data_IF_771574851711
#
_entry.id   IF_771574851711
#
_cell.length_a   1.000
_cell.length_b   1.000
_cell.length_c   1.000
_cell.angle_alpha   90.00
_cell.angle_beta   90.00
_cell.angle_gamma   90.00
#
_symmetry.space_group_name_H-M   'P 1'
#
loop_
_entity.id
_entity.type
_entity.pdbx_description
1 polymer ?
#
# COMPACT_ATOMS: atom_id res chain seq x y z
N UNK A 1 34.33 -15.06 11.31
CA UNK A 1 35.09 -13.98 11.69
C UNK A 1 34.32 -12.61 10.98
N UNK A 2 33.14 -12.13 11.64
CA UNK A 2 33.33 -10.58 11.08
C UNK A 2 32.69 -10.12 9.59
N UNK A 3 32.41 -11.04 9.06
CA UNK A 3 32.48 -10.53 7.39
C UNK A 3 30.90 -9.59 7.46
N UNK A 4 30.08 -10.00 7.99
CA UNK A 4 28.73 -9.07 8.27
C UNK A 4 29.63 -7.21 8.55
N UNK A 5 30.33 -6.97 9.83
CA UNK A 5 30.59 -6.01 9.77
C UNK A 5 31.93 -4.94 8.94
N UNK A 6 32.08 -6.17 7.39
CA UNK A 6 32.61 -5.46 6.34
C UNK A 6 31.47 -5.29 5.77
N UNK A 7 30.09 -5.09 5.52
CA UNK A 7 29.41 -4.33 4.62
C UNK A 7 29.08 -2.68 4.96
N UNK A 8 29.45 -1.92 3.86
CA UNK A 8 29.53 -0.77 3.20
C UNK A 8 28.71 -0.16 3.20
N UNK A 9 27.52 -0.73 2.09
CA UNK A 9 26.38 -0.24 1.09
C UNK A 9 25.00 -0.83 1.55
N UNK A 10 25.24 -2.00 2.33
CA UNK A 10 23.59 -2.26 2.75
C UNK A 10 24.06 -2.37 4.49
N UNK A 11 24.39 -1.27 5.29
CA UNK A 11 25.17 -1.58 6.50
C UNK A 11 24.01 -1.74 7.54
N UNK A 12 22.87 -1.13 7.02
CA UNK A 12 21.43 -1.00 7.83
C UNK A 12 20.97 -2.53 8.18
N UNK A 13 21.16 -3.56 7.29
CA UNK A 13 20.66 -4.89 7.75
C UNK A 13 21.15 -5.38 9.26
N UNK A 14 22.18 -5.10 9.46
CA UNK A 14 23.25 -5.61 10.89
C UNK A 14 22.29 -4.85 11.66
N UNK A 15 21.15 -4.38 12.29
CA UNK A 15 20.22 -4.08 13.06
C UNK A 15 18.94 -5.15 12.77
N UNK A 16 18.67 -5.52 11.81
CA UNK A 16 18.14 -6.57 11.69
C UNK A 16 18.17 -7.90 12.98
N UNK A 17 17.12 -8.40 13.59
CA UNK A 17 17.40 -9.19 14.65
C UNK A 17 17.51 -10.53 14.42
N UNK A 18 17.18 -10.80 13.17
CA UNK A 18 17.41 -12.03 12.74
C UNK A 18 18.84 -12.06 12.26
N UNK A 19 19.63 -11.26 11.82
CA UNK A 19 21.33 -11.11 11.11
C UNK A 19 22.04 -10.93 12.42
N UNK A 20 21.74 -10.29 13.73
CA UNK A 20 21.71 -10.32 14.92
C UNK A 20 22.28 -11.61 15.47
N UNK A 21 20.96 -12.13 15.81
CA UNK A 21 20.74 -13.93 16.22
C UNK A 21 21.75 -14.79 15.68
N UNK A 22 21.96 -14.47 14.26
CA UNK A 22 22.37 -15.58 13.38
C UNK A 22 24.31 -15.17 13.74
N UNK A 23 24.40 -13.87 13.84
CA UNK A 23 25.79 -13.52 13.85
C UNK A 23 26.30 -14.06 15.53
N UNK A 24 25.50 -13.91 16.28
CA UNK A 24 25.90 -14.57 17.72
C UNK A 24 25.89 -16.06 17.50
N UNK A 25 25.12 -16.30 17.11
CA UNK A 25 25.30 -18.11 16.77
C UNK A 25 26.69 -18.82 15.95
N UNK A 26 27.30 -17.80 15.24
CA UNK A 26 28.30 -18.49 13.94
C UNK A 26 29.81 -17.15 15.08
N UNK A 27 29.13 -16.57 15.90
CA UNK A 27 30.50 -16.40 17.09
C UNK A 27 30.70 -17.21 17.94
N UNK A 28 29.71 -17.70 18.98
CA UNK A 28 30.34 -18.69 19.95
C UNK A 28 30.58 -19.74 19.54
N UNK A 29 31.38 -20.46 20.50
CA UNK A 29 31.84 -21.67 20.01
C UNK A 29 31.39 -22.57 21.12
N UNK A 30 30.59 -22.02 22.39
CA UNK A 30 30.05 -23.17 23.44
C UNK A 30 28.83 -23.92 22.78
N UNK A 31 28.89 -24.88 22.70
CA UNK A 31 27.92 -25.91 22.15
C UNK A 31 26.27 -25.37 22.53
N UNK A 32 26.18 -25.39 24.05
CA UNK A 32 24.89 -25.19 24.15
C UNK A 32 24.28 -23.76 24.01
N UNK A 33 25.54 -22.76 24.30
CA UNK A 33 24.89 -21.09 23.45
C UNK A 33 24.48 -21.38 22.27
N UNK A 34 25.13 -21.99 21.10
CA UNK A 34 25.15 -22.22 20.16
C UNK A 34 23.60 -22.99 19.77
N UNK A 35 23.03 -23.84 20.60
CA UNK A 35 21.74 -24.56 20.22
C UNK A 35 20.67 -23.54 21.15
N UNK A 36 21.44 -22.05 21.82
CA UNK A 36 20.13 -21.77 21.92
C UNK A 36 20.30 -20.83 21.33
N UNK A 37 21.16 -19.74 20.53
CA UNK A 37 20.87 -19.15 19.30
C UNK A 37 20.26 -19.62 18.31
N UNK A 38 20.23 -20.89 17.50
CA UNK A 38 19.92 -21.12 16.79
C UNK A 38 18.04 -21.44 17.03
N UNK A 39 17.77 -21.73 18.45
CA UNK A 39 16.04 -21.97 18.83
C UNK A 39 15.56 -20.19 18.63
N UNK A 40 16.65 -20.00 19.18
CA UNK A 40 15.75 -18.04 19.12
C UNK A 40 16.21 -17.67 17.62
N UNK A 41 16.91 -17.99 17.00
CA UNK A 41 16.81 -17.52 15.49
C UNK A 41 15.56 -17.77 14.56
N UNK A 42 15.08 -19.35 15.03
CA UNK A 42 14.09 -19.71 15.01
C UNK A 42 12.63 -19.26 14.82
N UNK A 43 12.97 -18.92 16.38
CA UNK A 43 11.91 -18.41 17.22
C UNK A 43 11.18 -16.89 15.74
N UNK A 44 12.38 -16.32 15.82
CA UNK A 44 12.45 -14.74 15.40
C UNK A 44 12.06 -14.91 13.62
N UNK A 45 12.56 -15.77 13.20
CA UNK A 45 12.47 -16.08 11.71
C UNK A 45 10.42 -16.71 11.41
N UNK A 46 9.89 -17.42 12.54
CA UNK A 46 8.25 -17.77 12.80
C UNK A 46 7.54 -16.73 13.22
N UNK A 47 8.37 -16.05 13.75
CA UNK A 47 7.80 -14.46 14.28
C UNK A 47 7.42 -13.63 13.23
N UNK A 48 8.49 -13.67 12.76
CA UNK A 48 8.76 -12.84 11.24
C UNK A 48 7.55 -12.63 10.22
N UNK A 49 6.53 -11.80 10.29
CA UNK A 49 5.38 -11.48 9.90
C UNK A 49 5.78 -11.79 8.48
N UNK A 50 4.25 -12.23 7.85
CA UNK A 50 4.83 -12.17 6.58
C UNK A 50 5.54 -13.63 5.23
N UNK A 51 5.79 -14.51 6.02
CA UNK A 51 6.21 -15.88 5.16
C UNK A 51 5.27 -17.08 5.27
N UNK A 52 4.75 -16.94 3.49
CA UNK A 52 4.62 -18.00 3.17
C UNK A 52 5.26 -19.75 3.10
N UNK A 53 6.41 -19.06 3.44
CA UNK A 53 7.77 -20.16 2.95
C UNK A 53 8.50 -19.66 3.97
N UNK A 54 8.67 -20.45 5.30
CA UNK A 54 9.39 -20.66 6.46
C UNK A 54 11.02 -21.31 5.55
N UNK A 55 11.61 -20.43 5.03
CA UNK A 55 13.13 -20.37 4.60
C UNK A 55 14.43 -19.70 4.90
N UNK A 56 15.16 -20.10 5.13
CA UNK A 56 16.17 -18.76 5.60
C UNK A 56 16.86 -18.25 4.22
N UNK A 57 16.88 -18.96 2.97
CA UNK A 57 16.87 -18.15 1.67
C UNK A 57 15.94 -17.17 1.51
N UNK A 58 14.85 -17.08 1.62
CA UNK A 58 13.95 -16.23 1.63
C UNK A 58 13.65 -15.22 2.29
N UNK A 59 14.21 -15.72 3.54
CA UNK A 59 14.28 -14.37 4.88
C UNK A 59 15.59 -13.71 4.19
N UNK A 60 16.70 -14.03 4.05
CA UNK A 60 18.07 -12.96 3.61
C UNK A 60 17.29 -12.35 2.66
N UNK A 61 17.20 -12.96 1.46
CA UNK A 61 16.76 -12.11 0.01
C UNK A 61 15.81 -10.85 0.86
N UNK A 62 14.38 -11.09 1.08
CA UNK A 62 13.93 -10.04 1.92
C UNK A 62 14.58 -9.00 2.51
N UNK A 63 15.15 -9.61 3.53
CA UNK A 63 16.67 -8.28 4.42
C UNK A 63 17.05 -7.39 3.66
N UNK A 64 17.81 -8.29 2.17
CA UNK A 64 18.34 -7.32 1.26
C UNK A 64 17.39 -6.56 0.17
N UNK A 65 16.53 -7.22 0.04
CA UNK A 65 15.15 -6.51 -0.53
C UNK A 65 14.40 -4.89 -0.17
N UNK A 66 14.85 -5.18 1.30
CA UNK A 66 13.58 -4.59 2.53
C UNK A 66 14.85 -3.26 2.59
N UNK A 67 16.32 -3.39 2.83
CA UNK A 67 17.01 -2.41 3.22
C UNK A 67 16.68 -1.18 1.87
N UNK A 68 16.80 -0.36 2.83
CA UNK A 68 16.89 1.18 2.45
C UNK A 68 18.22 1.70 2.42
N UNK A 69 18.77 2.13 1.63
CA UNK A 69 20.24 1.96 1.09
C UNK A 69 20.97 3.04 0.06
N UNK A 70 21.56 3.62 0.13
CA UNK A 70 21.88 4.96 -1.38
C UNK A 70 21.76 4.06 -2.97
N UNK A 71 22.43 3.10 -2.67
CA UNK A 71 22.30 1.78 -3.44
C UNK A 71 20.80 1.44 -4.07
N UNK A 72 20.20 0.92 -3.31
CA UNK A 72 18.78 0.78 -3.10
C UNK A 72 17.97 1.52 -3.78
N UNK A 73 18.05 3.04 -3.02
CA UNK A 73 17.47 4.38 -3.89
C UNK A 73 17.34 4.58 -5.11
N UNK A 74 18.99 4.91 -5.39
CA UNK A 74 19.31 4.80 -6.84
C UNK A 74 18.78 4.00 -7.56
N UNK A 75 18.60 2.69 -7.39
CA UNK A 75 18.18 1.89 -8.38
C UNK A 75 16.51 2.15 -8.51
N UNK A 76 16.12 2.15 -7.32
CA UNK A 76 14.42 2.29 -7.61
C UNK A 76 14.44 3.94 -8.38
N UNK A 77 15.03 4.75 -8.18
CA UNK A 77 14.94 5.79 -8.57
C UNK A 77 14.85 5.70 -10.51
N UNK A 78 16.08 4.69 -10.57
CA UNK A 78 16.34 4.80 -12.25
C UNK A 78 17.94 5.81 -12.32
N UNK A 79 17.98 6.26 -10.99
CA UNK A 79 19.42 6.83 -11.33
C UNK A 79 20.55 6.27 -12.16
N UNK A 80 21.44 7.14 -12.59
CA UNK A 80 22.50 6.50 -13.07
C UNK A 80 23.82 5.97 -11.35
N UNK A 81 24.40 4.66 -11.95
CA UNK A 81 25.16 4.18 -10.63
C UNK A 81 26.31 4.56 -10.91
N UNK A 82 27.36 4.88 -10.18
CA UNK A 82 29.00 5.20 -10.62
C UNK A 82 29.29 4.07 -10.12
N UNK A 83 30.38 3.67 -10.80
CA UNK A 83 31.27 2.56 -10.85
C UNK A 83 31.85 2.52 -9.40
N UNK A 84 32.13 3.02 -8.69
CA UNK A 84 32.35 3.12 -7.19
C UNK A 84 31.65 2.81 -6.49
N UNK A 85 30.30 2.64 -6.32
CA UNK A 85 29.21 2.38 -5.40
C UNK A 85 28.69 0.48 -6.34
N UNK A 86 28.92 0.48 -7.55
CA UNK A 86 28.98 -0.86 -8.07
C UNK A 86 29.73 -1.97 -7.19
N UNK A 87 31.13 -1.39 -7.22
CA UNK A 87 31.99 -2.12 -6.78
C UNK A 87 32.11 -2.31 -5.43
N UNK A 88 32.03 -1.46 -4.36
CA UNK A 88 31.51 -1.84 -3.34
C UNK A 88 30.21 -2.25 -2.78
N UNK A 89 29.48 -2.31 -3.49
CA UNK A 89 27.96 -3.07 -3.47
C UNK A 89 28.00 -4.57 -4.00
N UNK A 90 29.29 -5.11 -4.90
CA UNK A 90 29.60 -6.02 -5.24
C UNK A 90 29.97 -6.64 -3.95
N UNK A 91 31.33 -5.95 -3.23
CA UNK A 91 31.74 -6.59 -2.21
C UNK A 91 30.29 -7.19 -1.10
N UNK A 92 29.98 -6.18 -0.98
CA UNK A 92 28.74 -6.67 0.26
C UNK A 92 27.73 -7.49 -0.56
N UNK A 93 27.41 -7.77 -1.81
CA UNK A 93 26.42 -8.92 -2.57
C UNK A 93 27.59 -10.54 -2.17
N UNK A 94 29.02 -10.39 -2.71
CA UNK A 94 29.48 -11.54 -1.72
C UNK A 94 28.97 -11.64 -0.54
N UNK A 95 29.83 -11.15 0.53
CA UNK A 95 29.60 -11.54 2.13
C UNK A 95 27.71 -12.18 2.17
N UNK A 96 27.15 -11.36 1.76
CA UNK A 96 25.31 -11.62 1.42
C UNK A 96 25.01 -12.73 0.75
N UNK A 97 25.49 -13.03 -0.11
CA UNK A 97 25.17 -14.51 -0.43
C UNK A 97 26.49 -15.57 0.13
N UNK A 98 27.29 -15.50 0.93
CA UNK A 98 28.19 -16.74 1.53
C UNK A 98 26.49 -16.73 2.90
N UNK A 99 26.35 -15.67 3.71
CA UNK A 99 25.39 -15.64 4.06
C UNK A 99 24.20 -16.11 3.73
N UNK A 100 23.44 -16.15 2.68
CA UNK A 100 22.21 -16.67 2.10
C UNK A 100 22.37 -18.50 1.89
N UNK A 101 23.91 -18.64 1.42
CA UNK A 101 24.29 -20.14 1.16
C UNK A 101 24.62 -20.86 2.36
N UNK A 102 24.73 -19.98 3.60
CA UNK A 102 25.43 -21.26 4.64
C UNK A 102 25.00 -22.24 4.76
N UNK A 103 25.92 -23.22 4.71
CA UNK A 103 25.88 -24.44 4.83
C UNK A 103 25.07 -24.98 6.54
N UNK A 104 24.00 -24.95 6.37
CA UNK A 104 23.14 -25.40 7.76
C UNK A 104 23.02 -27.06 7.39
N UNK A 105 23.37 -27.48 6.72
CA UNK A 105 23.39 -29.17 6.65
C UNK A 105 24.26 -29.75 7.39
N UNK A 106 25.51 -29.33 7.32
CA UNK A 106 26.88 -29.66 7.98
C UNK A 106 26.60 -29.04 9.41
N UNK A 107 25.86 -28.03 9.39
CA UNK A 107 26.22 -26.99 11.13
C UNK A 107 25.35 -28.09 11.86
N UNK A 108 24.07 -28.34 11.63
CA UNK A 108 23.08 -28.91 12.32
C UNK A 108 23.61 -30.68 12.70
N UNK A 109 23.94 -31.26 11.78
CA UNK A 109 24.62 -32.16 11.55
C UNK A 109 25.99 -32.47 12.69
N UNK A 110 26.60 -31.58 13.01
CA UNK A 110 27.72 -30.88 13.96
C UNK A 110 26.99 -30.93 15.68
N UNK A 111 26.09 -30.56 15.42
CA UNK A 111 25.38 -30.09 16.80
C UNK A 111 24.35 -31.13 16.84
N UNK A 112 24.34 -32.22 16.62
CA UNK A 112 23.52 -33.48 16.34
C UNK A 112 21.74 -33.36 16.25
N UNK A 113 21.75 -32.03 15.57
CA UNK A 113 20.18 -31.63 15.96
C UNK A 113 19.74 -32.71 14.79
N UNK A 114 18.08 -32.59 14.43
CA UNK A 114 17.52 -33.37 13.42
C UNK A 114 17.00 -31.87 12.38
N UNK A 115 17.14 -32.45 11.10
CA UNK A 115 16.80 -31.19 9.89
C UNK A 115 15.29 -30.96 9.88
N UNK A 116 14.60 -31.53 10.38
CA UNK A 116 13.46 -31.93 10.41
C UNK A 116 12.50 -30.85 11.42
N UNK A 117 13.42 -30.03 12.86
CA UNK A 117 13.38 -29.03 13.80
C UNK A 117 13.40 -27.45 13.32
N UNK A 118 14.45 -27.33 11.96
CA UNK A 118 14.29 -26.01 11.61
C UNK A 118 13.52 -25.46 10.51
N UNK A 119 13.63 -24.29 10.29
CA UNK A 119 13.01 -23.62 9.00
C UNK A 119 13.50 -24.64 7.40
N UNK A 120 12.50 -24.43 6.75
CA UNK A 120 12.69 -25.50 5.25
C UNK A 120 13.75 -24.95 5.09
N UNK A 121 14.71 -25.80 4.92
CA UNK A 121 16.10 -25.43 4.30
C UNK A 121 16.55 -24.67 2.58
N UNK A 122 15.09 -25.28 2.14
CA UNK A 122 15.34 -25.23 0.83
C UNK A 122 14.23 -25.04 -0.14
N UNK A 123 13.02 -24.45 0.08
CA UNK A 123 11.74 -24.86 -0.08
C UNK A 123 11.37 -22.91 -0.79
N UNK A 124 12.14 -22.87 -1.75
CA UNK A 124 11.56 -21.35 -2.60
C UNK A 124 11.24 -21.52 -3.89
N UNK A 125 10.76 -22.99 -4.27
CA UNK A 125 10.22 -23.15 -5.44
C UNK A 125 9.09 -22.57 -5.71
N UNK A 126 8.42 -22.08 -4.82
CA UNK A 126 6.81 -20.69 -4.59
C UNK A 126 6.57 -19.74 -4.69
N UNK A 127 8.31 -19.34 -4.02
CA UNK A 127 8.85 -17.67 -3.75
C UNK A 127 8.08 -17.13 -4.98
N UNK A 128 7.72 -15.85 -4.97
CA UNK A 128 7.94 -14.79 -5.51
C UNK A 128 9.10 -13.85 -6.14
N UNK A 129 9.91 -13.90 -5.76
CA UNK A 129 11.17 -14.08 -6.09
C UNK A 129 12.24 -15.24 -6.61
N UNK A 130 11.57 -16.22 -7.28
CA UNK A 130 12.27 -17.17 -7.64
C UNK A 130 13.37 -16.51 -8.18
N UNK A 131 12.96 -15.90 -9.42
CA UNK A 131 14.28 -15.38 -10.23
C UNK A 131 15.93 -14.88 -9.46
N UNK A 132 15.70 -14.07 -7.98
CA UNK A 132 16.98 -14.01 -7.35
C UNK A 132 17.48 -14.75 -6.72
N UNK A 133 16.54 -16.11 -5.95
CA UNK A 133 16.80 -17.16 -5.87
C UNK A 133 17.82 -18.20 -6.59
N UNK A 134 17.03 -18.15 -7.88
CA UNK A 134 17.99 -18.81 -8.24
C UNK A 134 19.39 -18.02 -9.06
N UNK A 135 19.75 -16.55 -9.12
CA UNK A 135 20.63 -15.62 -8.92
C UNK A 135 21.78 -15.74 -7.95
N UNK A 136 20.94 -16.17 -7.10
CA UNK A 136 22.03 -16.04 -5.25
C UNK A 136 22.60 -17.76 -5.29
N UNK A 137 21.48 -18.14 -5.44
CA UNK A 137 22.28 -19.82 -5.29
C UNK A 137 23.21 -20.18 -6.60
N UNK A 138 23.28 -19.69 -8.18
CA UNK A 138 24.04 -20.19 -9.09
C UNK A 138 25.89 -19.94 -8.56
N UNK A 139 26.28 -20.53 -8.02
CA UNK A 139 27.71 -20.07 -8.09
C UNK A 139 28.86 -19.95 -8.99
N UNK A 140 28.39 -20.50 -10.06
CA UNK A 140 29.17 -19.95 -11.05
C UNK A 140 28.93 -18.53 -11.45
N UNK A 141 28.03 -18.05 -11.05
CA UNK A 141 27.50 -16.43 -11.32
C UNK A 141 28.36 -15.55 -10.49
N UNK A 142 29.03 -14.49 -11.01
CA UNK A 142 30.16 -13.39 -10.47
C UNK A 142 29.42 -13.02 -9.92
N UNK A 143 29.58 -12.27 -8.80
CA UNK A 143 28.90 -11.24 -8.08
C UNK A 143 28.49 -9.79 -8.48
N UNK A 144 29.14 -9.27 -9.73
CA UNK A 144 29.16 -8.29 -10.73
C UNK A 144 27.67 -8.50 -11.62
N UNK A 145 27.92 -9.66 -11.90
CA UNK A 145 25.84 -10.22 -12.85
C UNK A 145 24.88 -9.88 -11.54
N UNK A 146 25.57 -10.49 -10.96
CA UNK A 146 24.15 -10.46 -9.54
C UNK A 146 23.56 -8.71 -9.48
N UNK A 147 24.77 -8.42 -9.45
CA UNK A 147 24.70 -6.69 -8.59
C UNK A 147 23.84 -6.04 -10.11
N UNK A 148 24.19 -6.50 -11.47
CA UNK A 148 23.08 -5.92 -12.26
C UNK A 148 21.57 -6.76 -12.43
N UNK A 149 21.45 -7.68 -12.44
CA UNK A 149 20.10 -8.14 -12.33
C UNK A 149 19.52 -7.91 -10.86
N UNK A 150 20.30 -7.49 -9.92
CA UNK A 150 19.46 -6.81 -8.82
C UNK A 150 19.44 -4.88 -8.76
N UNK A 151 20.15 -4.58 -9.90
CA UNK A 151 19.90 -3.26 -10.34
C UNK A 151 18.24 -2.99 -11.19
N UNK A 152 18.01 -4.15 -11.94
CA UNK A 152 16.91 -4.24 -13.20
C UNK A 152 15.90 -4.59 -11.56
N UNK A 153 15.77 -5.69 -10.89
CA UNK A 153 14.74 -5.67 -10.03
C UNK A 153 14.75 -5.04 -9.33
N UNK A 154 15.13 -4.26 -8.58
CA UNK A 154 15.13 -2.82 -7.58
C UNK A 154 14.37 -1.38 -8.40
N UNK A 155 14.86 -1.52 -9.83
CA UNK A 155 14.87 -0.71 -10.39
C UNK A 155 12.97 -0.89 -11.29
N UNK A 156 12.22 -1.87 -11.12
CA UNK A 156 10.94 -2.46 -11.57
C UNK A 156 10.32 -2.39 -10.35
N UNK A 157 10.65 -3.30 -9.59
CA UNK A 157 10.01 -3.22 -8.22
C UNK A 157 10.11 -2.22 -7.16
N UNK A 158 11.23 -1.53 -7.03
CA UNK A 158 11.82 -0.79 -5.97
C UNK A 158 12.23 -1.21 -4.60
N UNK A 159 12.56 -0.56 -3.42
CA UNK A 159 12.84 -1.15 -2.61
C UNK A 159 12.00 -0.83 -1.02
N UNK A 160 12.67 -1.66 0.12
CA UNK A 160 11.62 -1.22 1.13
C UNK A 160 10.62 -1.63 1.40
N UNK A 161 9.70 -1.00 2.13
CA UNK A 161 7.90 -1.38 2.78
C UNK A 161 7.52 -1.25 1.30
N UNK A 162 7.52 -0.04 0.07
CA UNK A 162 6.71 -0.15 -0.67
C UNK A 162 6.89 -0.90 -1.53
N UNK A 163 7.57 -1.17 -1.59
CA UNK A 163 8.06 -2.58 -3.29
C UNK A 163 6.65 -3.69 -2.92
N UNK A 164 6.65 -4.04 -1.46
CA UNK A 164 5.71 -5.06 -1.26
C UNK A 164 4.26 -4.68 -1.22
N UNK A 165 4.09 -3.59 -0.39
CA UNK A 165 2.53 -2.98 0.32
C UNK A 165 2.52 -1.96 -0.66
N UNK A 166 0.91 -2.00 -0.81
CA UNK A 166 0.45 -0.78 -1.61
C UNK A 166 -0.78 0.14 -1.12
N UNK A 167 -0.76 -0.28 -0.11
CA UNK A 167 -2.01 0.70 1.24
C UNK A 167 -1.07 0.60 2.43
N UNK A 168 -1.09 1.84 2.91
CA UNK A 168 -0.72 2.20 4.35
C UNK A 168 -1.53 3.03 5.00
N UNK A 169 -1.45 3.26 6.08
CA UNK A 169 -2.17 4.20 7.05
C UNK A 169 -1.04 4.76 7.66
N UNK A 170 -1.37 6.01 8.19
CA UNK A 170 -0.48 7.29 8.99
C UNK A 170 -0.94 6.53 10.55
N UNK A 171 -0.27 5.67 11.15
CA UNK A 171 -0.72 5.78 12.51
C UNK A 171 -0.40 6.79 13.90
N UNK A 172 -0.56 6.50 14.61
CA UNK A 172 -0.27 7.37 16.16
C UNK A 172 1.03 7.64 16.30
N UNK A 173 1.65 6.77 16.33
CA UNK A 173 3.37 7.25 16.19
C UNK A 173 3.77 7.89 14.82
N UNK A 174 3.14 8.15 14.59
CA UNK A 174 3.48 9.37 13.29
C UNK A 174 4.53 8.65 12.43
N UNK A 175 4.09 7.45 11.59
CA UNK A 175 4.87 6.43 11.01
C UNK A 175 3.99 5.87 9.56
N UNK A 176 4.37 5.95 8.99
CA UNK A 176 3.57 5.06 7.64
C UNK A 176 4.00 3.34 8.02
N UNK A 177 2.65 2.66 8.21
CA UNK A 177 2.44 1.52 7.83
C UNK A 177 1.88 0.91 7.57
N UNK A 178 2.34 -0.55 6.80
CA UNK A 178 1.52 -1.15 5.36
C UNK A 178 0.30 -1.68 6.36
N UNK A 179 -1.09 -1.61 5.53
CA UNK A 179 -2.13 -2.66 5.86
C UNK A 179 -1.99 -3.84 4.79
N UNK A 180 -1.76 -4.77 5.80
CA UNK A 180 -1.75 -6.34 5.26
C UNK A 180 -3.39 -7.15 4.88
N UNK A 181 -4.65 -6.66 5.42
CA UNK A 181 -5.57 -6.97 5.34
C UNK A 181 -6.72 -5.51 5.24
N UNK A 182 -7.11 -5.75 4.24
CA UNK A 182 -8.09 -5.06 3.25
C UNK A 182 -8.73 -5.34 2.62
N UNK A 183 -10.34 -4.82 2.65
CA UNK A 183 -11.28 -5.82 1.44
C UNK A 183 -10.87 -5.34 -0.01
N UNK A 184 -10.55 -6.63 -0.58
CA UNK A 184 -10.00 -6.32 -1.89
C UNK A 184 -11.65 -6.00 -2.66
N UNK A 185 -11.13 -4.80 -3.08
CA UNK A 185 -12.71 -4.34 -4.19
C UNK A 185 -12.41 -4.20 -5.67
N UNK A 186 -12.97 -4.87 -6.51
CA UNK A 186 -12.38 -5.13 -7.95
C UNK A 186 -13.91 -3.65 -8.63
N UNK A 187 -12.79 -2.96 -9.71
CA UNK A 187 -13.69 -2.21 -10.34
C UNK A 187 -15.39 -2.94 -11.23
N UNK A 188 -15.37 -4.08 -10.86
CA UNK A 188 -16.66 -4.88 -11.19
C UNK A 188 -17.59 -4.91 -10.29
N UNK A 189 -17.11 -4.51 -8.87
CA UNK A 189 -18.24 -4.66 -8.01
C UNK A 189 -19.05 -3.30 -7.61
N UNK A 190 -18.23 -1.75 -8.75
CA UNK A 190 -19.21 -0.69 -8.61
C UNK A 190 -19.84 -0.55 -9.81
N UNK A 191 -21.52 -1.81 -9.90
CA UNK A 191 -21.99 -1.27 -10.56
C UNK A 191 -22.74 0.10 -10.89
N UNK A 192 -22.84 0.37 -12.29
CA UNK A 192 -23.41 1.51 -12.54
C UNK A 192 -22.71 3.29 -12.02
N UNK A 193 -21.85 2.78 -12.06
CA UNK A 193 -20.70 4.02 -11.49
C UNK A 193 -19.56 4.59 -12.40
N UNK A 194 -19.67 4.00 -13.57
CA UNK A 194 -18.69 3.74 -14.78
C UNK A 194 -18.17 4.85 -14.84
N UNK A 195 -19.11 5.92 -14.91
CA UNK A 195 -18.43 7.59 -15.58
C UNK A 195 -17.21 7.96 -14.58
N UNK A 196 -18.03 7.51 -12.77
CA UNK A 196 -16.70 8.15 -11.48
C UNK A 196 -15.35 7.50 -12.10
N UNK A 197 -15.34 5.83 -12.23
CA UNK A 197 -14.55 4.88 -12.69
C UNK A 197 -13.49 5.58 -13.51
N UNK A 198 -14.36 5.56 -14.68
CA UNK A 198 -13.15 6.35 -15.81
C UNK A 198 -12.56 7.57 -15.39
N UNK A 199 -13.34 8.18 -14.88
CA UNK A 199 -13.21 9.41 -14.37
C UNK A 199 -11.80 9.51 -13.28
N UNK A 200 -11.79 8.52 -12.87
CA UNK A 200 -10.73 8.07 -11.71
C UNK A 200 -9.39 7.78 -12.61
N UNK A 201 -10.05 6.78 -13.19
CA UNK A 201 -9.08 5.83 -14.44
C UNK A 201 -7.97 6.65 -14.90
N UNK A 202 -9.04 7.57 -15.97
CA UNK A 202 -8.13 8.78 -16.76
C UNK A 202 -7.45 9.42 -15.93
N UNK A 203 -7.56 10.12 -14.41
CA UNK A 203 -6.78 11.01 -14.17
C UNK A 203 -5.28 10.07 -13.74
N UNK A 204 -5.50 9.07 -13.03
CA UNK A 204 -4.56 8.03 -12.48
C UNK A 204 -3.86 7.65 -13.13
N UNK A 205 -4.25 7.29 -14.72
CA UNK A 205 -2.99 6.96 -15.93
C UNK A 205 -2.84 8.22 -16.24
N UNK A 206 -2.96 9.48 -16.02
CA UNK A 206 -2.37 10.61 -16.40
C UNK A 206 -1.02 10.48 -15.03
N UNK A 207 -1.33 10.56 -13.99
CA UNK A 207 -0.55 10.41 -12.66
C UNK A 207 0.59 9.26 -12.79
N UNK A 208 0.16 8.08 -13.28
CA UNK A 208 1.46 6.90 -13.35
C UNK A 208 2.13 7.37 -14.79
N UNK A 209 1.55 7.86 -15.61
CA UNK A 209 2.50 8.55 -17.32
C UNK A 209 3.55 9.99 -16.85
N UNK A 210 3.47 10.03 -15.35
CA UNK A 210 4.26 11.36 -15.17
C UNK A 210 3.13 12.50 -16.13
N UNK A 211 2.49 12.20 -16.36
CA UNK A 211 1.20 13.41 -16.88
C UNK A 211 0.84 14.02 -16.02
N UNK A 212 0.06 15.54 -16.49
CA UNK A 212 -0.91 16.63 -15.45
C UNK A 212 -1.63 15.97 -15.07
N UNK A 213 -1.54 15.58 -13.72
CA UNK A 213 -3.14 15.05 -12.91
C UNK A 213 -3.49 16.35 -11.71
N UNK A 214 -4.88 15.67 -11.34
CA UNK A 214 -5.09 16.51 -10.49
C UNK A 214 -5.50 15.76 -8.86
N UNK A 215 -6.04 16.87 -7.83
CA UNK A 215 -6.35 15.90 -6.64
C UNK A 215 -7.88 16.28 -7.28
N UNK A 216 -8.54 15.03 -6.53
CA UNK A 216 -10.02 14.66 -6.55
C UNK A 216 -10.78 14.92 -5.32
N UNK A 217 -11.56 15.23 -5.77
CA UNK A 217 -12.87 15.09 -4.44
C UNK A 217 -14.09 14.57 -4.75
N UNK A 218 -14.01 13.19 -3.93
CA UNK A 218 -15.58 12.15 -4.37
C UNK A 218 -16.34 12.94 -3.50
N UNK A 219 -17.67 13.06 -3.97
CA UNK A 219 -18.72 13.29 -3.06
C UNK A 219 -20.13 13.04 -3.52
N UNK A 220 -20.84 12.83 -2.09
CA UNK A 220 -22.41 12.21 -2.81
C UNK A 220 -22.56 11.78 -1.22
N UNK A 221 -23.46 10.92 -1.93
CA UNK A 221 -24.52 9.65 -0.27
C UNK A 221 -23.69 8.81 0.20
N UNK A 222 -23.58 8.11 1.40
CA UNK A 222 -23.41 7.10 2.22
C UNK A 222 -23.61 6.35 1.14
N UNK A 223 -22.79 5.06 1.11
CA UNK A 223 -22.63 3.19 0.23
C UNK A 223 -22.94 3.30 -0.68
N UNK A 224 -22.62 4.57 -1.76
CA UNK A 224 -22.46 4.97 -2.97
C UNK A 224 -20.92 4.11 -3.57
N UNK A 225 -20.01 3.99 -2.78
CA UNK A 225 -18.66 2.98 -3.22
C UNK A 225 -17.88 4.26 -3.52
N UNK A 226 -17.84 5.05 -2.66
CA UNK A 226 -16.69 6.39 -3.17
C UNK A 226 -14.85 5.90 -2.21
N UNK A 227 -15.53 5.44 -1.45
CA UNK A 227 -13.92 4.59 -0.72
C UNK A 227 -13.95 3.51 -1.28
N UNK A 228 -14.24 2.81 -1.44
CA UNK A 228 -14.62 1.39 -2.48
C UNK A 228 -13.82 1.43 -3.91
N UNK A 229 -14.31 2.49 -4.46
CA UNK A 229 -13.80 3.24 -5.83
C UNK A 229 -12.08 3.32 -5.64
N UNK A 230 -11.54 3.92 -4.62
CA UNK A 230 -9.78 4.22 -4.03
C UNK A 230 -9.19 2.93 -3.87
N UNK A 231 -10.42 2.12 -2.93
CA UNK A 231 -9.49 0.62 -2.71
C UNK A 231 -9.69 -0.11 -4.12
N UNK A 232 -9.93 -0.08 -4.70
CA UNK A 232 -10.39 -0.42 -6.32
C UNK A 232 -9.04 0.14 -6.89
N UNK A 233 -8.91 1.25 -6.88
CA UNK A 233 -8.16 2.02 -7.94
C UNK A 233 -6.25 1.42 -6.85
N UNK A 234 -6.33 1.15 -6.01
CA UNK A 234 -5.18 0.87 -5.03
C UNK A 234 -4.77 -0.99 -5.75
N UNK A 235 -5.60 -1.64 -5.93
CA UNK A 235 -5.31 -3.06 -6.33
C UNK A 235 -5.27 -2.79 -7.80
N UNK A 236 -5.89 -2.13 -8.52
CA UNK A 236 -5.62 -2.25 -10.58
C UNK A 236 -4.06 -1.92 -10.36
N UNK A 237 -3.73 -0.59 -10.09
CA UNK A 237 -2.68 0.22 -10.03
C UNK A 237 -1.12 -0.22 -9.34
N UNK A 238 -1.61 -1.15 -8.33
CA UNK A 238 -0.91 -1.37 -7.73
C UNK A 238 0.81 -1.98 -8.50
N UNK A 239 0.74 -3.33 -9.22
CA UNK A 239 1.91 -3.27 -10.41
C UNK A 239 2.63 -2.38 -10.90
N UNK A 240 1.53 -1.21 -11.25
CA UNK A 240 2.55 0.10 -12.33
C UNK A 240 2.80 0.99 -11.03
N UNK A 241 2.93 1.18 -9.71
CA UNK A 241 3.84 1.44 -8.82
C UNK A 241 3.04 2.50 -7.85
N UNK A 242 1.41 2.66 -7.97
CA UNK A 242 0.59 3.40 -7.46
C UNK A 242 0.34 2.85 -5.53
N UNK A 243 0.62 3.55 -5.07
CA UNK A 243 0.55 3.45 -3.08
C UNK A 243 -0.55 3.98 -2.71
N UNK A 244 -1.49 3.83 -1.96
CA UNK A 244 -2.46 4.72 -1.13
C UNK A 244 -2.06 4.59 0.32
N UNK A 245 -1.99 6.09 0.50
CA UNK A 245 -1.86 6.37 2.52
C UNK A 245 -2.83 6.42 2.87
N UNK A 246 -3.34 5.81 3.59
CA UNK A 246 -5.01 6.57 4.12
C UNK A 246 -4.67 7.10 5.17
N UNK A 247 -5.37 8.84 5.20
CA UNK A 247 -4.91 9.83 6.72
C UNK A 247 -6.46 10.07 7.43
N UNK A 248 -6.20 9.85 8.66
CA UNK A 248 -7.55 10.34 9.20
C UNK A 248 -7.64 11.39 9.19
N UNK A 249 -8.92 12.37 9.64
CA UNK A 249 -8.78 13.62 9.70
C UNK A 249 -8.22 14.28 10.45
N UNK A 250 -8.21 13.87 12.18
CA UNK A 250 -7.32 14.31 12.90
C UNK A 250 -6.15 14.52 12.44
N UNK A 251 -5.34 13.86 11.43
CA UNK A 251 -3.87 14.04 11.16
C UNK A 251 -3.77 14.43 10.12
N UNK A 252 -4.37 15.42 9.27
CA UNK A 252 -4.57 16.22 8.10
C UNK A 252 -3.33 17.25 7.81
N UNK A 253 -2.77 17.51 9.29
CA UNK A 253 -1.71 18.68 9.51
C UNK A 253 -0.26 18.03 9.08
N UNK A 254 -0.15 16.54 9.49
CA UNK A 254 0.52 15.69 9.13
C UNK A 254 0.77 15.60 7.44
N UNK A 255 0.29 16.21 6.51
CA UNK A 255 0.14 15.65 5.15
C UNK A 255 2.02 16.33 4.29
N UNK A 256 2.02 17.32 5.05
CA UNK A 256 3.67 18.07 4.59
C UNK A 256 4.88 16.76 5.31
N UNK A 257 4.36 16.58 6.59
CA UNK A 257 5.89 15.49 6.72
C UNK A 257 5.38 14.40 6.15
N UNK A 258 4.18 13.77 5.58
CA UNK A 258 4.19 12.63 4.74
C UNK A 258 4.95 12.60 3.46
N UNK A 259 4.60 14.09 3.05
CA UNK A 259 5.01 14.39 2.00
C UNK A 259 6.31 14.40 1.97
N UNK A 260 7.45 14.92 2.15
CA UNK A 260 8.31 14.93 2.71
C UNK A 260 9.02 13.09 2.62
N UNK A 261 8.32 12.57 3.45
CA UNK A 261 8.70 10.74 3.37
C UNK A 261 9.10 10.40 2.00
N UNK A 262 7.45 10.17 1.28
CA UNK A 262 7.76 10.15 0.00
C UNK A 262 8.29 10.84 -1.22
N UNK A 263 8.75 11.65 -0.55
CA UNK A 263 9.03 12.67 -1.99
C UNK A 263 9.80 12.09 -3.08
N UNK A 264 11.21 11.43 -2.64
CA UNK A 264 12.38 11.12 -3.82
C UNK A 264 12.03 10.07 -3.87
N UNK A 265 10.81 8.67 -3.69
CA UNK A 265 10.41 7.65 -4.31
C UNK A 265 10.03 7.86 -5.75
N UNK A 266 10.11 6.47 -6.19
CA UNK A 266 9.69 6.77 -7.95
C UNK A 266 8.09 5.91 -7.55
N UNK A 267 7.64 5.44 -6.76
CA UNK A 267 6.14 5.39 -6.59
C UNK A 267 5.17 6.73 -6.95
N UNK A 268 3.57 6.52 -7.20
CA UNK A 268 3.16 7.58 -7.21
C UNK A 268 2.23 7.41 -6.06
N UNK A 269 1.92 8.26 -5.05
CA UNK A 269 1.37 8.10 -3.80
C UNK A 269 0.09 8.83 -3.82
N UNK A 270 -1.22 8.62 -3.62
CA UNK A 270 -2.18 9.11 -3.37
C UNK A 270 -2.53 9.02 -2.00
N UNK A 271 -2.66 10.26 -0.88
CA UNK A 271 -3.25 10.55 0.42
C UNK A 271 -4.34 10.39 0.10
N UNK A 272 -5.01 9.49 0.66
CA UNK A 272 -6.70 9.34 0.96
C UNK A 272 -6.97 9.75 2.11
N UNK A 273 -8.24 10.88 2.28
CA UNK A 273 -8.94 11.33 3.76
C UNK A 273 -10.34 10.84 3.45
N UNK A 274 -10.62 10.05 4.62
CA UNK A 274 -12.21 9.59 4.39
C UNK A 274 -13.04 10.22 4.86
N UNK A 275 -14.47 10.81 4.09
CA UNK A 275 -15.57 11.06 5.21
C UNK A 275 -15.15 13.08 5.51
N UNK A 276 -14.34 13.35 4.65
CA UNK A 276 -14.36 14.72 5.00
C UNK A 276 -15.53 15.95 5.25
N UNK A 277 -15.78 16.07 6.20
CA UNK A 277 -17.17 17.19 6.58
C UNK A 277 -16.70 18.70 6.58
N UNK A 278 -17.70 19.38 5.38
CA UNK A 278 -17.17 20.51 5.63
C UNK A 278 -18.25 22.08 5.80
N UNK A 279 -18.53 21.65 7.31
CA UNK A 279 -19.52 22.09 8.08
C UNK A 279 -18.81 23.36 9.06
N UNK A 280 -19.75 24.50 9.25
CA UNK A 280 -18.85 25.34 9.29
C UNK A 280 -18.55 25.77 11.04
N UNK A 281 -19.11 24.79 11.69
CA UNK A 281 -18.38 24.13 12.93
C UNK A 281 -17.12 23.19 13.04
N UNK A 282 -16.77 22.86 11.85
CA UNK A 282 -15.26 21.73 11.61
C UNK A 282 -14.70 22.40 11.23
N UNK A 283 -13.44 22.68 12.19
CA UNK A 283 -12.03 23.01 11.99
C UNK A 283 -11.01 22.22 10.70
N UNK A 284 -11.92 20.90 10.29
CA UNK A 284 -11.08 19.87 9.90
C UNK A 284 -10.56 20.66 8.02
N UNK A 285 -12.41 21.18 7.35
CA UNK A 285 -11.25 22.00 6.16
C UNK A 285 -10.63 23.68 6.40
N UNK A 286 -10.75 24.41 7.14
CA UNK A 286 -9.94 25.07 7.58
C UNK A 286 -8.64 24.41 7.33
N UNK A 287 -8.05 23.63 8.29
CA UNK A 287 -6.40 23.35 8.39
C UNK A 287 -6.37 23.04 7.03
N UNK A 288 -7.58 21.77 6.14
CA UNK A 288 -6.97 21.26 5.15
C UNK A 288 -6.62 22.24 3.70
N UNK A 289 -7.52 23.22 3.97
CA UNK A 289 -7.02 24.20 2.79
C UNK A 289 -5.60 25.65 2.93
N UNK A 290 -5.75 25.62 4.60
CA UNK A 290 -3.97 26.16 4.81
C UNK A 290 -2.88 25.26 4.24
N UNK A 291 -3.31 24.22 4.49
CA UNK A 291 -1.82 23.14 4.16
C UNK A 291 -1.89 23.23 2.35
N UNK A 292 -3.33 23.00 1.85
CA UNK A 292 -3.54 22.74 0.23
C UNK A 292 -3.04 24.32 0.21
N UNK A 293 -3.24 25.61 0.22
CA UNK A 293 -3.10 26.79 -0.09
C UNK A 293 -1.62 27.11 0.41
N UNK A 294 -0.96 26.79 1.66
CA UNK A 294 0.12 26.96 2.04
C UNK A 294 1.42 26.27 2.22
N UNK A 295 2.10 26.44 0.65
CA UNK A 295 3.61 26.39 1.05
C UNK A 295 4.47 26.94 -0.19
N UNK A 296 5.78 27.42 0.22
CA UNK A 296 5.97 27.88 -0.72
C UNK A 296 6.94 27.05 -1.18
N UNK A 297 6.94 25.92 -0.89
CA UNK A 297 7.29 24.88 -1.72
C UNK A 297 6.47 23.92 -2.93
N UNK A 298 7.15 23.30 -3.64
CA UNK A 298 6.35 23.17 -4.75
C UNK A 298 6.35 21.90 -4.15
N UNK A 299 4.91 21.11 -4.63
CA UNK A 299 3.84 19.98 -4.28
C UNK A 299 5.01 19.11 -5.31
N UNK A 300 5.52 17.82 -4.67
CA UNK A 300 5.97 16.74 -5.09
C UNK A 300 5.31 16.05 -6.61
N UNK A 301 5.89 16.04 -7.38
CA UNK A 301 5.31 15.29 -8.99
C UNK A 301 4.67 13.78 -8.85
N UNK A 302 4.94 13.65 -7.55
CA UNK A 302 4.66 12.06 -7.23
C UNK A 302 3.31 11.90 -6.11
N UNK A 303 2.61 12.74 -5.26
CA UNK A 303 1.47 12.82 -4.66
C UNK A 303 0.40 14.05 -5.18
N UNK A 304 -0.84 13.29 -4.93
CA UNK A 304 -2.41 13.48 -4.81
C UNK A 304 -2.52 13.52 -3.91
N UNK A 305 -3.69 14.04 -4.18
CA UNK A 305 -4.70 14.36 -2.21
C UNK A 305 -5.99 13.61 -2.78
N UNK A 306 -6.50 12.92 -2.19
CA UNK A 306 -7.97 12.42 -2.96
C UNK A 306 -9.16 12.17 -1.42
N UNK A 307 -10.09 12.77 -1.34
CA UNK A 307 -10.88 13.30 -0.47
C UNK A 307 -12.49 12.88 -0.69
N UNK A 308 -13.16 11.94 0.12
CA UNK A 308 -14.09 11.64 0.17
C UNK A 308 -15.11 12.40 0.30
N UNK A 309 -16.50 13.11 0.37
CA UNK A 309 -17.43 13.64 1.03
C UNK A 309 -18.75 12.91 1.28
N UNK A 310 -19.18 13.04 2.36
CA UNK A 310 -21.01 12.89 2.69
C UNK A 310 -21.84 13.40 2.11
N UNK A 311 -21.82 14.60 1.53
CA UNK A 311 -22.90 16.13 1.98
C UNK A 311 -22.30 16.11 0.54
N UNK A 312 -23.85 16.12 -0.16
CA UNK A 312 -24.64 16.42 -1.91
C UNK A 312 -24.60 17.94 -1.11
N UNK A 313 -24.56 18.38 -0.15
CA UNK A 313 -25.07 19.77 -0.32
C UNK A 313 -24.08 20.43 0.29
N UNK A 314 -22.79 20.58 -0.41
CA UNK A 314 -21.79 21.60 -0.20
C UNK A 314 -21.57 22.99 -1.06
N UNK A 315 -22.74 22.73 -2.76
CA UNK A 315 -22.88 23.15 -3.33
C UNK A 315 -24.16 24.23 -4.02
N UNK A 316 -25.51 23.06 -3.43
CA UNK A 316 -26.49 23.37 -4.10
C UNK A 316 -27.87 24.10 -3.52
N UNK A 317 -27.38 23.77 -2.22
CA UNK A 317 -28.42 24.57 -1.04
C UNK A 317 -27.69 26.26 -1.00
N UNK A 318 -26.69 26.17 -1.08
CA UNK A 318 -25.79 27.44 -1.33
C UNK A 318 -26.02 29.08 -2.52
N UNK A 319 -26.53 28.51 -3.86
CA UNK A 319 -27.26 29.14 -3.87
C UNK A 319 -28.83 29.65 -4.02
N UNK A 320 -29.35 29.25 -2.73
CA UNK A 320 -30.93 29.79 -2.11
C UNK A 320 -30.57 30.66 -1.17
N UNK A 321 -29.25 30.31 -0.28
CA UNK A 321 -29.04 31.62 0.60
C UNK A 321 -28.48 32.80 0.13
N UNK A 322 -28.41 32.89 -0.80
CA UNK A 322 -27.16 34.30 -1.49
C UNK A 322 -27.93 35.56 -0.65
N UNK A 323 -29.48 35.46 0.02
CA UNK A 323 -30.14 36.95 0.28
C UNK A 323 -29.90 37.23 1.76
N UNK A 324 -29.71 36.70 2.68
CA UNK A 324 -29.66 37.01 3.94
C UNK A 324 -28.60 36.84 4.74
N UNK A 325 -27.17 36.85 4.50
CA UNK A 325 -26.43 37.17 6.00
C UNK A 325 -24.89 37.48 4.72
N UNK A 326 -24.05 38.08 5.38
CA UNK A 326 -22.47 38.49 5.10
C UNK A 326 -21.85 37.36 5.34
N UNK A 327 -21.94 36.88 6.71
CA UNK A 327 -21.17 35.97 7.28
C UNK A 327 -21.24 34.51 6.71
N UNK A 328 -22.92 34.32 6.18
CA UNK A 328 -22.69 32.71 5.20
C UNK A 328 -22.21 32.15 3.66
N UNK A 329 -21.86 34.45 3.80
CA UNK A 329 -21.44 34.39 2.37
C UNK A 329 -19.88 34.36 2.09
N UNK A 330 -19.36 34.90 3.14
CA UNK A 330 -17.91 34.18 3.54
C UNK A 330 -17.40 33.30 3.85
N UNK A 331 -18.27 32.18 4.37
CA UNK A 331 -18.09 30.60 4.82
C UNK A 331 -18.29 29.72 3.36
N UNK A 332 -19.11 30.32 2.22
CA UNK A 332 -19.85 29.81 1.40
C UNK A 332 -18.17 30.09 0.06
N UNK A 333 -17.76 31.73 0.21
CA UNK A 333 -16.56 31.81 -0.63
C UNK A 333 -15.47 30.93 -0.56
N UNK A 334 -15.19 30.71 1.37
CA UNK A 334 -14.09 29.91 1.70
C UNK A 334 -14.54 28.47 1.15
N UNK A 335 -15.01 27.41 0.79
CA UNK A 335 -15.69 26.03 0.83
C UNK A 335 -15.40 26.30 -0.45
N UNK A 336 -15.84 26.98 -1.49
CA UNK A 336 -15.59 27.37 -3.21
C UNK A 336 -14.18 27.72 -3.22
N UNK A 337 -13.48 28.16 -2.37
CA UNK A 337 -11.91 28.52 -2.68
C UNK A 337 -11.39 26.86 -2.79
N UNK A 338 -11.89 26.16 -1.56
CA UNK A 338 -10.95 25.04 -1.43
C UNK A 338 -11.86 23.60 -2.58
N UNK A 339 -12.85 23.58 -3.37
CA UNK A 339 -13.38 22.77 -4.18
C UNK A 339 -11.97 23.35 -5.49
N UNK A 340 -12.21 24.66 -5.57
CA UNK A 340 -11.68 24.78 -6.85
C UNK A 340 -10.35 24.46 -6.97
N UNK A 341 -9.58 23.93 -5.99
CA UNK A 341 -7.88 23.63 -5.28
C UNK A 341 -8.31 21.76 -6.27
N UNK A 342 -9.56 21.04 -6.11
CA UNK A 342 -9.30 20.46 -6.63
C UNK A 342 -9.71 20.44 -8.15
N UNK A 343 -9.11 19.76 -9.16
CA UNK A 343 -9.22 20.09 -10.61
C UNK A 343 -10.29 18.44 -10.98
N UNK A 344 -10.42 18.29 -10.63
CA UNK A 344 -11.50 17.14 -10.23
C UNK A 344 -12.48 16.88 -9.13
N UNK A 345 -13.80 17.04 -9.67
CA UNK A 345 -15.15 16.39 -8.61
C UNK A 345 -15.73 15.53 -9.20
N UNK A 346 -16.04 14.68 -8.28
CA UNK A 346 -16.93 13.59 -8.95
C UNK A 346 -17.91 13.27 -7.96
N UNK A 347 -19.38 12.88 -8.59
CA UNK A 347 -20.93 12.93 -7.77
C UNK A 347 -20.69 11.64 -7.96
N UNK A 348 -20.52 10.99 -6.81
CA UNK A 348 -21.84 9.39 -6.52
C UNK A 348 -22.88 9.69 -5.57
N UNK A 349 -24.07 9.80 -7.20
CA UNK A 349 -25.53 9.54 -6.67
C UNK A 349 -25.91 8.55 -6.32
N UNK A 350 -27.38 8.89 -5.62
CA UNK A 350 -28.30 7.56 -5.39
C UNK A 350 -28.70 6.84 -6.20
N UNK A 351 -28.24 5.86 -6.54
CA UNK A 351 -29.04 5.03 -7.53
C UNK A 351 -30.54 4.78 -7.83
N UNK A 352 -31.27 4.96 -9.17
CA UNK A 352 -32.08 4.97 -9.33
C UNK A 352 -32.81 3.12 -9.27
N UNK A 353 -34.30 3.37 -9.08
CA UNK A 353 -34.66 1.86 -8.62
C UNK A 353 -34.27 0.64 -9.98
N UNK A 354 -34.17 0.93 -11.25
CA UNK A 354 -33.45 0.37 -12.75
C UNK A 354 -32.27 -0.48 -11.71
N UNK A 355 -31.21 0.80 -11.46
CA UNK A 355 -29.91 0.58 -11.38
C UNK A 355 -29.70 -0.38 -9.92
N UNK A 356 -30.23 0.25 -8.98
CA UNK A 356 -30.38 -0.18 -8.00
C UNK A 356 -30.62 -2.14 -8.08
N UNK A 357 -31.83 -2.28 -8.76
CA UNK A 357 -32.32 -3.68 -9.16
C UNK A 357 -31.39 -4.51 -9.54
N UNK A 358 -30.58 -3.88 -10.36
CA UNK A 358 -29.43 -4.43 -11.06
C UNK A 358 -28.09 -4.60 -10.51
N UNK A 359 -27.86 -3.85 -9.52
CA UNK A 359 -26.94 -4.03 -8.38
C UNK A 359 -27.09 -5.35 -7.29
N UNK A 360 -28.54 -5.23 -7.37
CA UNK A 360 -28.54 -6.84 -6.47
C UNK A 360 -28.97 -7.96 -7.35
N UNK A 361 -29.70 -8.04 -8.40
CA UNK A 361 -29.00 -9.11 -9.43
C UNK A 361 -28.04 -9.66 -9.45
N UNK A 362 -26.83 -8.62 -9.77
CA UNK A 362 -25.79 -9.16 -10.24
C UNK A 362 -25.07 -9.66 -9.04
N UNK A 363 -25.44 -8.77 -7.86
CA UNK A 363 -24.82 -9.45 -6.47
C UNK A 363 -25.34 -10.74 -6.41
N UNK A 364 -26.77 -11.05 -6.27
CA UNK A 364 -26.90 -12.46 -6.10
C UNK A 364 -26.33 -13.37 -7.23
N UNK A 365 -26.52 -13.36 -8.62
CA UNK A 365 -25.64 -13.99 -9.22
C UNK A 365 -24.45 -14.66 -8.94
N UNK A 366 -23.34 -13.35 -8.43
CA UNK A 366 -21.82 -13.71 -8.26
C UNK A 366 -22.03 -14.47 -6.41
N UNK A 367 -23.00 -14.82 -6.01
CA UNK A 367 -23.15 -15.32 -4.73
C UNK A 367 -23.56 -16.99 -5.00
N UNK A 368 -23.68 -16.63 -5.71
CA UNK A 368 -24.87 -18.05 -6.32
C UNK A 368 -25.71 -18.50 -6.04
N UNK A 369 -26.56 -17.22 -5.72
CA UNK A 369 -28.46 -17.32 -4.96
C UNK A 369 -28.64 -17.40 -6.51
N UNK A 370 -29.90 -18.60 -6.09
CA UNK A 370 -30.92 -19.22 -7.29
C UNK A 370 -31.81 -18.30 -7.47
N UNK A 371 -32.35 -17.43 -6.45
CA UNK A 371 -33.59 -16.92 -6.44
C UNK A 371 -34.39 -16.66 -7.81
N UNK A 372 -35.68 -17.06 -8.00
CA UNK A 372 -36.34 -16.43 -8.83
C UNK A 372 -35.81 -14.79 -9.16
N UNK A 373 -35.60 -13.82 -10.05
CA UNK A 373 -35.44 -12.89 -10.19
C UNK A 373 -36.72 -12.00 -9.52
N UNK A 374 -38.23 -12.37 -9.44
CA UNK A 374 -39.00 -11.61 -8.82
C UNK A 374 -39.25 -11.41 -8.16
N UNK A 375 -38.64 -12.46 -7.18
CA UNK A 375 -38.82 -12.69 -5.58
C UNK A 375 -37.46 -11.94 -5.18
N UNK A 376 -36.42 -12.00 -5.65
CA UNK A 376 -35.18 -11.04 -5.36
C UNK A 376 -35.69 -9.35 -5.47
N UNK A 377 -36.26 -9.12 -6.26
CA UNK A 377 -36.55 -7.67 -6.37
C UNK A 377 -37.65 -7.52 -5.08
N UNK A 378 -38.20 -8.20 -5.25
CA UNK A 378 -39.40 -8.42 -4.00
C UNK A 378 -39.24 -7.82 -2.66
N UNK A 379 -37.93 -8.74 -2.67
CA UNK A 379 -37.07 -8.65 -1.56
C UNK A 379 -35.96 -7.65 -1.14
N UNK A 380 -35.72 -6.77 -2.29
CA UNK A 380 -34.85 -5.96 -2.41
C UNK A 380 -35.93 -4.43 -2.36
N UNK A 381 -36.78 -4.62 -2.62
CA UNK A 381 -37.61 -3.46 -2.22
C UNK A 381 -38.37 -3.35 -0.71
N UNK A 382 -38.68 -4.42 -0.54
CA UNK A 382 -38.55 -4.48 1.24
C UNK A 382 -37.56 -4.09 1.84
N UNK A 383 -36.36 -4.24 1.42
CA UNK A 383 -35.26 -4.20 2.32
C UNK A 383 -34.40 -2.77 1.93
N UNK A 384 -34.82 -2.41 1.11
CA UNK A 384 -34.50 -0.62 0.52
C UNK A 384 -35.55 0.31 1.49
N UNK A 385 -36.65 -0.09 1.39
CA UNK A 385 -37.44 0.58 2.61
C UNK A 385 -36.96 0.17 3.80
N UNK A 386 -36.71 -0.21 4.27
CA UNK A 386 -36.81 -1.24 5.69
C UNK A 386 -35.51 -0.12 6.21
N UNK A 387 -34.51 0.06 5.59
CA UNK A 387 -32.84 0.68 5.66
C UNK A 387 -33.14 2.32 5.32
N UNK A 388 -34.15 2.50 4.67
CA UNK A 388 -34.52 3.78 3.84
C UNK A 388 -33.21 4.49 3.21
N UNK A 389 -32.48 3.90 2.50
CA UNK A 389 -31.70 3.95 1.86
C UNK A 389 -31.23 2.79 0.05
N UNK A 390 -30.98 3.43 -0.43
CA UNK A 390 -30.73 2.89 -1.64
C UNK A 390 -29.23 2.60 -2.21
N UNK A 391 -28.75 2.33 -2.13
CA UNK A 391 -27.01 1.97 -2.27
C UNK A 391 -26.30 0.33 -2.67
N UNK A 392 -24.74 0.89 -3.32
CA UNK A 392 -24.58 -0.88 -3.26
C UNK A 392 -24.03 -1.52 -1.82
N UNK A 393 -23.88 -0.47 -0.87
CA UNK A 393 -23.65 -1.52 0.61
C UNK A 393 -25.26 -1.97 0.78
N UNK A 394 -26.19 -1.27 0.57
CA UNK A 394 -27.55 -1.71 1.04
C UNK A 394 -27.89 -2.88 0.12
N UNK A 395 -27.63 -3.05 -1.10
CA UNK A 395 -27.54 -4.07 -1.54
C UNK A 395 -26.60 -5.52 -1.04
N UNK A 396 -25.27 -5.30 -1.59
CA UNK A 396 -24.82 -5.89 -0.33
C UNK A 396 -25.34 -6.56 0.67
N UNK A 397 -25.45 -5.90 1.82
CA UNK A 397 -26.26 -6.26 2.88
C UNK A 397 -27.15 -7.06 3.16
N UNK A 398 -28.40 -6.99 1.40
CA UNK A 398 -29.34 -7.77 0.75
C UNK A 398 -28.45 -9.19 1.00
N UNK A 399 -28.00 -9.35 -0.26
CA UNK A 399 -27.44 -10.47 -0.23
C UNK A 399 -26.88 -11.16 1.31
N UNK A 400 -26.05 -10.26 1.94
CA UNK A 400 -25.29 -11.03 2.83
C UNK A 400 -25.83 -11.94 4.06
N UNK A 401 -27.71 -11.45 3.52
CA UNK A 401 -28.68 -12.33 4.84
C UNK A 401 -29.39 -13.51 4.14
N UNK A 402 -28.78 -13.77 2.82
CA UNK A 402 -29.63 -14.60 2.01
C UNK A 402 -28.41 -15.81 1.58
N UNK A 403 -27.21 -15.51 1.92
CA UNK A 403 -26.05 -16.59 2.12
C UNK A 403 -26.06 -16.89 3.35
#
# INVERSE_FOLDING_TARGET
MHELDQLVVFRNIRENEILISFRNFIAENDRNYKIEQLFKLQYLILNHECLKVFSWKEIILKIILTDENIFSLKCENGDSIDSTLITLTTGDVKILRDVYNYDWINQLEELSIKRSTLFTLNDCRNSEYLELHNLFANENLGETFIVKELIKYLNTYGTGMYSKNYVFKWNDTKKLTPIHKFDQVSFSDLIGYERQINCLKENTNAFINKGKANNVLLYGQRGTGKSSSLKALASEYSSVGLRIIELRKKDIEQITLITDIIRERNYKFIIFIDDLSFEEFETDYKNFKAIIEGSFEKKPDNVLIYVTSNRRHLIRESFKDREEDVHSNETLQEKLSLFDRFGITILYDQPKDELYNEMVITLAERNGITLPKHELLRLANEWKISKSSKSGRTAQQLIDTLI
#
